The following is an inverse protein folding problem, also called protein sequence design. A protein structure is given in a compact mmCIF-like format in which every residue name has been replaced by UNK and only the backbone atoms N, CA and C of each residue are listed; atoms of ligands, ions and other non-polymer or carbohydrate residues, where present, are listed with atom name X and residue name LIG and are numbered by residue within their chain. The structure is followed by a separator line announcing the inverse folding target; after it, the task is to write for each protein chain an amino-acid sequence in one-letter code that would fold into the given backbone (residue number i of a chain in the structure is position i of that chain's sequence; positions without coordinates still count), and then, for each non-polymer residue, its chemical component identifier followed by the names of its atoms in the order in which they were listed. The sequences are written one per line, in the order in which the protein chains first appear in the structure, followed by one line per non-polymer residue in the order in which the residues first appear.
data_IF_820914032641
#
_entry.id   IF_820914032641
#
_cell.length_a   1.000
_cell.length_b   1.000
_cell.length_c   1.000
_cell.angle_alpha   90.00
_cell.angle_beta   90.00
_cell.angle_gamma   90.00
#
_symmetry.space_group_name_H-M   'P 1'
#
loop_
_entity.id
_entity.type
_entity.pdbx_description
1 polymer ?
#
# COMPACT_ATOMS: atom_id res chain seq x y z
N UNK A 1 3.04 25.24 20.00
CA UNK A 1 2.28 24.31 19.67
C UNK A 1 2.72 24.23 18.19
N UNK A 2 3.65 24.88 16.99
CA UNK A 2 4.35 24.66 15.48
C UNK A 2 5.51 23.67 15.97
N UNK A 3 6.07 23.59 16.73
CA UNK A 3 7.31 22.21 16.62
C UNK A 3 6.51 20.89 17.15
N UNK A 4 5.42 20.73 17.42
CA UNK A 4 4.94 19.30 17.80
C UNK A 4 4.34 19.23 16.27
N UNK A 5 3.57 20.28 15.76
CA UNK A 5 3.63 19.40 13.98
C UNK A 5 4.26 19.43 13.11
N UNK A 6 5.54 20.31 13.53
CA UNK A 6 6.72 20.32 12.29
C UNK A 6 7.33 18.97 12.79
N UNK A 7 7.32 18.57 14.06
CA UNK A 7 7.78 16.86 14.09
C UNK A 7 6.97 16.16 13.80
N UNK A 8 6.02 16.00 13.52
CA UNK A 8 5.25 15.14 13.16
C UNK A 8 4.76 14.82 11.86
N UNK A 9 4.86 16.10 11.22
CA UNK A 9 5.33 16.64 9.17
C UNK A 9 6.09 15.92 9.10
N UNK A 10 7.57 15.97 9.88
CA UNK A 10 8.23 15.13 8.97
C UNK A 10 8.33 13.72 9.06
N UNK A 11 8.34 13.41 10.60
CA UNK A 11 8.25 11.88 10.58
C UNK A 11 6.94 11.10 9.85
N UNK A 12 6.22 11.49 9.11
CA UNK A 12 5.05 11.25 8.16
C UNK A 12 5.97 11.32 6.77
N UNK A 13 6.54 12.45 6.59
CA UNK A 13 6.91 12.30 5.54
C UNK A 13 8.34 11.64 5.47
N UNK A 14 9.19 11.13 6.39
CA UNK A 14 9.93 9.82 6.33
C UNK A 14 9.20 8.73 6.23
N UNK A 15 8.29 8.44 6.51
CA UNK A 15 7.39 7.11 6.58
C UNK A 15 6.95 7.18 5.18
N UNK A 16 6.73 7.88 4.50
CA UNK A 16 6.03 8.39 2.93
C UNK A 16 6.93 7.47 2.21
N UNK A 17 8.00 8.60 2.08
CA UNK A 17 9.07 8.47 1.20
C UNK A 17 9.50 6.92 1.08
N UNK A 18 10.20 6.40 2.76
CA UNK A 18 10.36 5.24 3.03
C UNK A 18 9.36 3.94 2.20
N UNK A 19 8.17 4.07 2.48
CA UNK A 19 6.79 3.19 1.71
C UNK A 19 7.28 3.31 0.22
N UNK A 20 7.28 4.55 -0.35
CA UNK A 20 7.22 4.92 -1.55
C UNK A 20 8.79 3.92 -2.14
N UNK A 21 9.78 4.46 -1.79
CA UNK A 21 11.02 3.63 -1.98
C UNK A 21 11.23 1.80 -1.97
N UNK A 22 10.37 1.74 -0.66
CA UNK A 22 9.96 0.21 -0.71
C UNK A 22 9.41 -0.68 -2.03
N UNK A 23 8.32 0.71 -2.28
CA UNK A 23 7.33 0.06 -3.59
C UNK A 23 8.02 0.10 -4.85
N UNK A 24 8.70 0.99 -4.94
CA UNK A 24 9.69 1.52 -5.88
C UNK A 24 10.49 0.09 -6.53
N UNK A 25 11.13 -0.18 -5.72
CA UNK A 25 11.94 -1.33 -5.60
C UNK A 25 11.24 -2.82 -5.52
N UNK A 26 10.24 -3.00 -5.29
CA UNK A 26 9.67 -4.56 -5.37
C UNK A 26 8.56 -4.53 -5.55
N UNK A 27 7.87 -3.47 -6.05
CA UNK A 27 6.13 -3.84 -6.81
C UNK A 27 6.48 -4.51 -8.15
N UNK A 28 5.90 -5.85 -8.58
CA UNK A 28 5.58 -5.79 -10.03
C UNK A 28 5.32 -4.61 -10.96
N UNK A 29 5.93 -4.97 -12.15
CA UNK A 29 5.41 -4.20 -13.27
C UNK A 29 4.24 -4.17 -13.53
N UNK A 30 3.66 -3.10 -14.07
CA UNK A 30 1.51 -2.97 -14.16
C UNK A 30 1.10 -2.41 -13.04
N UNK A 31 1.80 -2.50 -11.68
CA UNK A 31 1.11 -1.93 -10.52
C UNK A 31 1.39 -0.46 -10.26
N UNK A 32 0.05 0.33 -10.65
CA UNK A 32 0.06 1.57 -10.15
C UNK A 32 -0.43 1.98 -8.67
N UNK A 33 0.78 3.15 -8.60
CA UNK A 33 -0.24 3.70 -6.74
C UNK A 33 0.43 5.42 -6.41
N UNK A 34 -0.41 6.06 -6.11
CA UNK A 34 -0.09 7.11 -5.84
C UNK A 34 0.83 7.78 -4.93
N UNK A 35 1.77 9.07 -5.66
CA UNK A 35 2.67 9.45 -4.96
C UNK A 35 2.50 10.89 -3.94
N UNK A 36 1.93 10.88 -2.52
CA UNK A 36 1.16 12.04 -2.11
C UNK A 36 2.24 12.88 -1.53
N UNK A 37 1.88 14.23 -1.68
CA UNK A 37 3.19 15.45 -1.06
C UNK A 37 2.36 15.68 0.41
N UNK A 38 1.31 14.65 0.89
CA UNK A 38 1.11 14.85 2.22
C UNK A 38 0.10 13.74 2.62
N UNK A 39 -0.01 13.49 3.83
CA UNK A 39 -1.53 12.65 4.35
C UNK A 39 -1.05 11.43 4.93
N UNK A 40 -1.83 10.39 5.17
CA UNK A 40 -1.10 9.23 6.02
C UNK A 40 -1.67 7.84 5.05
N UNK A 41 -1.89 7.71 3.86
CA UNK A 41 -2.22 6.61 2.76
C UNK A 41 -1.70 7.21 1.84
N UNK A 42 -1.58 5.64 1.31
CA UNK A 42 -1.15 5.56 -0.34
C UNK A 42 -1.95 4.64 -1.36
N UNK A 43 -2.53 5.21 -2.22
CA UNK A 43 -3.57 4.62 -2.72
C UNK A 43 -2.47 3.67 -4.04
N UNK A 44 -2.78 2.07 -4.37
CA UNK A 44 -2.19 1.26 -4.89
C UNK A 44 -3.45 0.75 -5.76
N UNK A 45 -3.33 0.73 -7.03
CA UNK A 45 -4.16 0.05 -8.52
C UNK A 45 -3.73 -1.10 -8.91
N UNK A 46 -4.29 -2.22 -8.99
CA UNK A 46 -4.19 -3.37 -9.90
C UNK A 46 -4.08 -3.06 -11.09
N UNK A 47 -3.39 -3.89 -11.38
CA UNK A 47 -3.43 -3.96 -13.17
C UNK A 47 -4.91 -4.92 -13.63
N UNK A 48 -5.48 -4.59 -14.86
CA UNK A 48 -6.48 -5.11 -15.37
C UNK A 48 -6.69 -7.14 -15.23
N UNK A 49 -7.49 -7.32 -14.67
CA UNK A 49 -7.79 -8.72 -14.48
C UNK A 49 -7.83 -9.20 -12.90
N UNK A 50 -7.18 -8.32 -12.10
CA UNK A 50 -6.70 -8.48 -10.30
C UNK A 50 -7.50 -8.34 -9.94
N UNK A 51 -7.90 -8.63 -8.81
CA UNK A 51 -8.70 -8.38 -8.00
C UNK A 51 -8.37 -8.30 -6.49
N UNK A 52 -9.00 -7.00 -5.62
CA UNK A 52 -8.31 -6.51 -4.69
C UNK A 52 -8.87 -7.77 -3.39
N UNK A 53 -9.90 -8.17 -3.31
CA UNK A 53 -10.35 -9.23 -2.74
C UNK A 53 -9.42 -10.11 -2.31
N UNK A 54 -9.03 -11.17 -3.80
CA UNK A 54 -8.32 -11.70 -3.81
C UNK A 54 -6.66 -11.54 -3.20
N UNK A 55 -5.90 -10.34 -3.87
CA UNK A 55 -5.22 -9.99 -2.95
C UNK A 55 -4.90 -9.81 -1.86
N UNK A 56 -5.87 -9.64 -1.02
CA UNK A 56 -6.32 -9.14 0.36
C UNK A 56 -6.46 -10.50 1.17
N UNK A 57 -7.16 -11.45 0.83
CA UNK A 57 -6.94 -12.86 1.11
C UNK A 57 -5.74 -13.47 1.42
N UNK A 58 -5.06 -13.22 0.25
CA UNK A 58 -3.14 -13.70 0.33
C UNK A 58 -2.85 -13.34 0.97
N UNK A 59 -2.49 -11.74 0.91
CA UNK A 59 -2.26 -11.18 1.72
C UNK A 59 -2.13 -10.81 3.65
N UNK A 60 -3.05 -11.50 4.11
CA UNK A 60 -3.62 -12.09 5.32
C UNK A 60 -2.77 -13.06 5.56
N UNK A 61 -2.45 -14.25 4.52
CA UNK A 61 -2.30 -15.03 5.06
C UNK A 61 -0.61 -15.32 4.84
N UNK A 62 0.38 -14.13 4.63
CA UNK A 62 1.63 -14.01 4.29
C UNK A 62 1.44 -12.64 5.81
N UNK A 63 0.39 -12.15 7.00
CA UNK A 63 0.42 -11.43 8.25
C UNK A 63 0.40 -9.78 7.75
N UNK A 64 0.18 -9.70 6.32
CA UNK A 64 -0.10 -8.42 5.84
C UNK A 64 -1.30 -7.93 5.86
N UNK A 65 -1.92 -6.82 6.57
CA UNK A 65 -3.25 -6.07 6.24
C UNK A 65 -2.96 -4.90 5.61
N UNK A 66 -3.71 -5.15 4.23
CA UNK A 66 -4.44 -4.08 3.27
C UNK A 66 -5.77 -3.79 3.49
N UNK A 67 -6.10 -2.80 3.24
CA UNK A 67 -7.46 -2.38 3.25
C UNK A 67 -8.39 -2.63 1.52
N UNK A 68 -8.90 -3.06 1.40
CA UNK A 68 -9.53 -3.17 -0.25
C UNK A 68 -10.49 -1.58 -0.26
N UNK A 69 -10.42 -1.73 -1.71
CA UNK A 69 -10.87 -0.55 -2.28
C UNK A 69 -12.34 -0.32 -2.38
N UNK A 70 -12.84 -1.43 -2.09
CA UNK A 70 -14.25 -1.90 -3.00
C UNK A 70 -15.14 -1.06 -1.61
N UNK A 71 -15.26 -1.17 -0.16
CA UNK A 71 -15.88 -0.18 0.52
C UNK A 71 -15.93 1.41 0.71
N UNK A 72 -15.38 2.02 -0.06
CA UNK A 72 -14.53 3.08 -0.35
C UNK A 72 -15.83 3.74 -1.77
N UNK A 73 -16.33 2.19 -2.63
CA UNK A 73 -16.94 2.83 -3.85
C UNK A 73 -18.61 2.57 -3.58
N UNK A 74 -19.58 3.54 -3.75
CA UNK A 74 -20.68 3.20 -3.72
C UNK A 74 -21.56 2.57 -4.79
N UNK A 75 -20.75 2.17 -5.53
CA UNK A 75 -21.37 1.75 -7.16
C UNK A 75 -20.85 0.55 -7.33
N UNK A 76 -20.22 -0.02 -6.52
CA UNK A 76 -19.73 -1.56 -6.64
C UNK A 76 -18.19 -1.34 -7.34
N UNK A 77 -17.37 -0.06 -7.80
CA UNK A 77 -16.09 -0.38 -7.98
C UNK A 77 -15.43 -0.68 -7.02
N UNK A 78 -14.06 -0.18 -7.21
CA UNK A 78 -12.66 -0.67 -6.01
C UNK A 78 -12.29 -1.52 -6.33
N UNK A 79 -12.54 -2.47 -7.22
CA UNK A 79 -12.05 -3.84 -7.46
C UNK A 79 -10.40 -3.73 -7.81
N UNK A 80 -10.05 -2.69 -7.89
CA UNK A 80 -8.42 -3.09 -8.26
C UNK A 80 -7.27 -1.72 -7.04
N UNK A 81 -8.25 -0.97 -6.21
CA UNK A 81 -7.72 -0.47 -5.67
C UNK A 81 -7.18 -0.75 -4.05
N UNK A 82 -6.36 -0.50 -4.02
CA UNK A 82 -5.89 -0.90 -2.62
C UNK A 82 -5.66 0.39 -1.74
N UNK A 83 -5.90 0.39 -0.44
CA UNK A 83 -5.28 1.73 0.34
C UNK A 83 -4.71 1.37 1.20
N UNK A 84 -2.81 1.68 1.62
CA UNK A 84 -2.26 1.50 2.39
C UNK A 84 -1.81 2.69 3.17
N UNK A 85 -1.54 2.47 4.61
CA UNK A 85 -1.40 3.43 5.94
C UNK A 85 0.00 3.04 5.93
N UNK A 86 0.34 4.40 6.55
CA UNK A 86 2.25 4.56 6.79
C UNK A 86 1.75 5.21 8.05
N UNK A 87 0.75 5.63 8.29
CA UNK A 87 1.18 6.41 9.68
C UNK A 87 1.24 5.62 10.81
N UNK A 88 0.61 4.63 11.03
CA UNK A 88 1.22 3.52 12.46
C UNK A 88 1.57 2.34 12.36
N UNK A 89 2.45 2.82 10.82
CA UNK A 89 3.84 1.56 10.76
C UNK A 89 5.32 2.22 10.72
N UNK A 90 6.03 1.32 11.79
CA UNK A 90 7.48 1.93 11.60
C UNK A 90 8.09 1.21 10.31
N UNK A 91 9.12 1.72 10.52
CA UNK A 91 10.36 2.13 9.10
C UNK A 91 10.31 0.44 8.99
N UNK A 92 10.66 -0.34 9.62
CA UNK A 92 11.07 -1.10 9.92
C UNK A 92 9.74 -1.95 9.24
N UNK A 93 8.49 -2.28 9.53
CA UNK A 93 7.39 -2.67 9.61
C UNK A 93 7.06 -2.35 7.81
N UNK A 94 7.35 -1.25 7.85
CA UNK A 94 6.97 -0.75 6.20
C UNK A 94 7.65 -1.53 5.45
N UNK A 95 8.82 -1.56 5.26
CA UNK A 95 9.92 -2.54 4.54
C UNK A 95 9.26 -4.05 4.46
N UNK A 96 9.18 -4.35 5.81
CA UNK A 96 8.63 -5.97 5.91
C UNK A 96 7.33 -6.37 5.09
N UNK A 97 6.62 -5.26 5.65
CA UNK A 97 4.81 -5.19 4.77
C UNK A 97 5.05 -5.29 3.36
N UNK A 98 5.41 -3.89 3.03
CA UNK A 98 6.14 -3.86 1.67
C UNK A 98 6.49 -5.27 0.77
N UNK A 99 7.68 -5.37 1.33
CA UNK A 99 8.22 -6.81 0.81
C UNK A 99 7.31 -8.25 0.79
N UNK A 100 6.74 -8.18 1.74
CA UNK A 100 5.99 -9.44 1.72
C UNK A 100 4.29 -9.15 0.57
N UNK A 101 3.88 -8.55 0.46
CA UNK A 101 3.13 -7.71 0.03
C UNK A 101 3.69 -7.88 -1.68
N UNK A 102 4.85 -6.91 -2.02
CA UNK A 102 5.53 -7.46 -3.61
C UNK A 102 5.38 -8.74 -3.72
N UNK A 103 6.01 -9.89 -2.65
CA UNK A 103 5.74 -11.46 -2.78
C UNK A 103 4.64 -11.94 -3.04
N UNK A 104 3.43 -11.69 -2.59
CA UNK A 104 2.06 -12.14 -2.89
C UNK A 104 1.88 -11.21 -4.20
N UNK A 105 2.05 -9.97 -4.33
CA UNK A 105 1.83 -9.59 -5.65
C UNK A 105 1.94 -10.40 -6.83
N UNK A 106 3.45 -11.04 -6.72
CA UNK A 106 4.34 -11.22 -7.71
C UNK A 106 3.83 -13.02 -7.99
N UNK A 107 3.70 -13.63 -6.90
CA UNK A 107 2.74 -15.14 -7.06
C UNK A 107 1.07 -14.60 -7.48
N UNK A 108 0.56 -14.10 -7.25
CA UNK A 108 -0.36 -13.80 -7.77
C UNK A 108 -0.96 -13.10 -9.20
N UNK A 109 -0.21 -12.54 -9.62
CA UNK A 109 0.12 -12.20 -11.20
C UNK A 109 1.17 -12.96 -12.18
N UNK A 110 1.66 -13.96 -11.43
CA UNK A 110 2.65 -15.36 -11.91
C UNK A 110 1.27 -16.09 -12.24
N UNK A 111 0.48 -16.06 -11.66
CA UNK A 111 -0.76 -17.50 -11.53
C UNK A 111 -2.01 -17.24 -13.06
N UNK A 112 -1.58 -15.74 -13.79
CA UNK A 112 -2.68 -15.74 -15.02
C UNK A 112 -1.96 -15.69 -16.15
#
# INVERSE_FOLDING_TARGET
MDSRISSINRAYAEKCSLMLECMDRLLSDGVGYTRPDGGMFIWLTLPEGFFTMELWRRALEKNVAILPGTPFYTDGGGDSGVRLNFSNADAEDICIGISRLAGVMQGYMDTA
#
